data_IF_646145359087
#
_entry.id   IF_646145359087
#
_cell.length_a   1.000
_cell.length_b   1.000
_cell.length_c   1.000
_cell.angle_alpha   90.00
_cell.angle_beta   90.00
_cell.angle_gamma   90.00
#
_symmetry.space_group_name_H-M   'P 1'
#
loop_
_entity.id
_entity.type
_entity.pdbx_description
1 polymer ?
#
# COMPACT_ATOMS: atom_id res chain seq x y z
N UNK A 1 -32.99 17.98 27.56
CA UNK A 1 -32.21 16.91 27.63
C UNK A 1 -31.62 16.94 26.68
N UNK A 2 -30.18 17.99 26.79
CA UNK A 2 -29.36 18.19 25.55
C UNK A 2 -28.09 16.84 25.89
N UNK A 3 -27.84 15.92 24.55
CA UNK A 3 -27.09 15.25 24.29
C UNK A 3 -25.45 16.19 24.20
N UNK A 4 -25.24 15.55 25.11
CA UNK A 4 -23.31 16.06 25.44
C UNK A 4 -22.70 15.06 24.08
N UNK A 5 -22.36 15.79 23.14
CA UNK A 5 -21.31 15.24 21.91
C UNK A 5 -20.11 14.94 22.66
N UNK A 6 -19.64 13.81 22.50
CA UNK A 6 -18.22 13.59 23.43
C UNK A 6 -16.93 14.13 21.91
N UNK A 7 -16.96 15.73 22.40
CA UNK A 7 -15.78 15.83 21.63
C UNK A 7 -14.24 14.71 21.60
N UNK A 8 -14.12 14.34 21.39
CA UNK A 8 -12.79 13.50 20.52
C UNK A 8 -12.05 14.53 21.20
N UNK A 9 -11.32 14.95 22.03
CA UNK A 9 -10.19 15.89 22.68
C UNK A 9 -9.11 15.12 22.29
N UNK A 10 -8.23 15.40 21.50
CA UNK A 10 -6.92 15.13 21.56
C UNK A 10 -6.10 14.33 22.76
N UNK A 11 -6.11 13.05 22.49
CA UNK A 11 -4.87 12.38 23.46
C UNK A 11 -4.11 12.17 22.88
N UNK A 12 -2.74 13.44 23.42
CA UNK A 12 -1.29 13.36 22.69
C UNK A 12 -0.61 11.38 22.85
N UNK A 13 -1.20 11.78 21.23
CA UNK A 13 -0.20 10.29 21.10
C UNK A 13 1.08 10.37 20.57
N UNK A 14 2.12 10.62 21.44
CA UNK A 14 3.43 11.17 21.82
C UNK A 14 3.96 9.93 21.04
N UNK A 15 4.28 9.32 20.28
CA UNK A 15 5.75 8.73 19.98
C UNK A 15 6.23 7.58 20.11
N UNK A 16 5.91 6.82 21.71
CA UNK A 16 5.95 5.61 22.48
C UNK A 16 5.00 4.87 22.41
N UNK A 17 3.56 5.68 23.11
CA UNK A 17 2.82 4.58 23.40
C UNK A 17 2.22 4.07 22.49
N UNK A 18 1.95 3.49 21.56
CA UNK A 18 2.00 2.70 19.80
C UNK A 18 2.95 1.67 19.60
N UNK A 19 4.38 2.00 20.02
CA UNK A 19 4.86 0.58 19.68
C UNK A 19 4.68 -0.90 20.26
N UNK A 20 4.18 -1.37 19.43
CA UNK A 20 3.35 -2.86 19.41
C UNK A 20 4.53 -3.74 20.60
N UNK A 21 3.85 -4.43 21.01
CA UNK A 21 4.08 -5.39 22.05
C UNK A 21 4.87 -6.98 22.14
N UNK A 22 5.74 -6.60 20.53
CA UNK A 22 6.19 -8.23 20.04
C UNK A 22 7.19 -8.14 20.15
N UNK A 23 8.04 -7.01 20.63
CA UNK A 23 9.87 -7.37 20.89
C UNK A 23 10.29 -6.07 22.01
N UNK A 24 9.53 -6.23 22.80
CA UNK A 24 9.67 -4.86 23.72
C UNK A 24 11.24 -5.23 24.74
N UNK A 25 11.43 -6.39 24.72
CA UNK A 25 12.47 -6.63 25.75
C UNK A 25 14.04 -7.27 25.38
N UNK A 26 14.15 -7.15 23.80
CA UNK A 26 15.37 -8.11 23.60
C UNK A 26 16.65 -7.81 24.32
N UNK A 27 16.88 -6.18 25.02
CA UNK A 27 17.91 -5.48 25.36
C UNK A 27 17.67 -4.84 26.73
N UNK A 28 17.07 -5.85 27.29
CA UNK A 28 17.01 -5.16 28.85
C UNK A 28 18.30 -4.99 29.42
N UNK A 29 19.02 -3.55 29.93
CA UNK A 29 20.27 -3.43 30.25
C UNK A 29 20.69 -4.40 31.46
N UNK A 30 20.21 -5.42 31.82
CA UNK A 30 20.42 -6.32 32.89
C UNK A 30 21.78 -7.42 32.30
N UNK A 31 22.65 -6.36 33.12
CA UNK A 31 24.59 -6.28 32.53
C UNK A 31 24.63 -6.22 31.08
N UNK A 32 25.45 -4.20 31.24
CA UNK A 32 26.05 -3.95 29.83
C UNK A 32 27.31 -4.70 29.97
N UNK A 33 27.21 -6.49 29.16
CA UNK A 33 28.10 -7.19 28.10
C UNK A 33 28.80 -6.09 27.35
N UNK A 34 30.64 -6.54 27.13
CA UNK A 34 31.24 -5.79 26.46
C UNK A 34 30.43 -5.75 24.87
N UNK A 35 29.91 -6.58 24.60
CA UNK A 35 29.21 -5.96 23.41
C UNK A 35 28.13 -5.20 23.12
N UNK A 36 27.23 -5.09 24.36
CA UNK A 36 26.26 -3.66 23.90
C UNK A 36 27.14 -2.54 24.44
N UNK A 37 28.28 -2.43 24.85
CA UNK A 37 28.90 -1.19 25.37
C UNK A 37 29.49 -0.50 23.69
N UNK A 38 30.29 -1.62 23.43
CA UNK A 38 30.77 -1.45 21.92
C UNK A 38 29.71 -1.32 20.85
N UNK A 39 28.13 -1.76 20.70
CA UNK A 39 27.00 -0.94 19.58
C UNK A 39 27.22 0.45 20.47
N UNK A 40 26.89 1.14 21.75
CA UNK A 40 26.49 1.88 22.04
C UNK A 40 27.73 3.64 21.49
N UNK A 41 29.06 2.70 21.77
CA UNK A 41 29.81 3.45 21.29
C UNK A 41 30.02 3.60 19.33
N UNK A 42 29.79 2.48 19.12
CA UNK A 42 29.37 2.68 17.49
C UNK A 42 28.49 3.70 17.48
N UNK A 43 27.50 3.81 17.85
CA UNK A 43 25.92 4.24 17.51
C UNK A 43 26.30 5.82 17.57
N UNK A 44 26.99 6.26 18.99
CA UNK A 44 27.22 8.17 19.33
C UNK A 44 28.00 8.24 18.14
N UNK A 45 29.28 7.52 17.64
CA UNK A 45 29.93 7.74 16.38
C UNK A 45 28.89 8.35 15.27
N UNK A 46 28.24 7.35 14.76
CA UNK A 46 27.47 7.36 13.68
C UNK A 46 26.41 8.63 13.78
N UNK A 47 26.11 8.58 15.02
CA UNK A 47 25.19 10.00 15.13
C UNK A 47 25.84 11.02 14.78
N UNK A 48 26.72 11.39 15.49
CA UNK A 48 27.81 12.36 15.14
C UNK A 48 27.94 12.78 14.36
N UNK A 49 28.49 11.51 12.70
CA UNK A 49 28.92 11.53 11.53
C UNK A 49 27.90 11.55 10.82
N UNK A 50 26.58 11.61 11.19
CA UNK A 50 25.67 11.82 10.60
C UNK A 50 24.95 13.13 10.57
N UNK A 51 25.25 13.74 11.66
CA UNK A 51 24.88 15.44 12.09
C UNK A 51 25.93 16.34 11.23
N UNK A 52 26.66 15.59 11.20
CA UNK A 52 28.22 16.92 10.85
C UNK A 52 28.36 16.85 9.26
N UNK A 53 27.29 15.21 8.46
CA UNK A 53 27.00 15.01 7.27
C UNK A 53 26.00 15.96 6.97
N UNK A 54 24.57 15.66 7.73
CA UNK A 54 23.58 16.93 7.41
C UNK A 54 23.41 18.30 7.11
N UNK A 55 24.50 18.90 8.15
CA UNK A 55 25.07 20.31 8.33
C UNK A 55 25.80 20.98 7.54
N UNK A 56 26.52 20.06 6.90
CA UNK A 56 27.85 20.53 6.20
C UNK A 56 27.50 21.07 4.76
N UNK A 57 27.12 21.96 4.40
CA UNK A 57 27.22 22.96 2.76
C UNK A 57 27.89 22.74 2.04
N UNK A 58 29.14 22.99 2.42
CA UNK A 58 30.44 22.69 1.49
C UNK A 58 30.40 21.55 0.39
N UNK A 59 30.40 22.13 -0.68
CA UNK A 59 30.53 20.58 -1.55
C UNK A 59 31.71 19.81 -1.54
N UNK A 60 32.55 20.47 -1.33
CA UNK A 60 34.63 19.69 -1.05
C UNK A 60 34.37 18.63 0.49
N UNK A 61 33.94 19.89 1.26
CA UNK A 61 33.98 18.91 2.91
C UNK A 61 32.67 18.10 2.85
N UNK A 62 31.59 18.10 2.39
CA UNK A 62 30.57 17.42 1.87
C UNK A 62 30.85 15.47 1.68
N UNK A 63 31.61 15.73 0.79
CA UNK A 63 31.86 14.44 0.19
C UNK A 63 32.96 13.36 1.54
N UNK A 64 33.68 13.94 2.01
CA UNK A 64 34.68 13.32 2.72
C UNK A 64 33.56 13.36 4.12
N UNK A 65 32.31 14.27 4.64
CA UNK A 65 31.81 14.08 5.81
C UNK A 65 30.74 12.56 5.33
N UNK A 66 30.26 12.67 4.07
CA UNK A 66 29.32 11.53 3.77
C UNK A 66 30.21 10.21 4.21
N UNK A 67 31.54 10.34 3.34
CA UNK A 67 32.54 8.95 4.09
C UNK A 67 32.15 8.74 5.25
N UNK A 68 32.81 9.45 5.69
CA UNK A 68 32.92 9.45 7.26
C UNK A 68 31.71 8.90 7.99
N UNK A 69 30.50 9.13 7.37
CA UNK A 69 29.03 8.96 8.00
C UNK A 69 28.78 7.24 7.54
N UNK A 70 29.10 6.97 6.41
CA UNK A 70 29.10 5.87 5.33
C UNK A 70 29.87 4.74 6.03
N UNK A 71 31.29 4.58 6.58
CA UNK A 71 32.01 4.38 7.32
C UNK A 71 31.85 3.77 8.68
N UNK A 72 31.41 4.76 9.44
CA UNK A 72 30.84 4.85 11.02
C UNK A 72 29.27 3.82 10.77
N UNK A 73 28.58 4.24 9.95
CA UNK A 73 27.44 3.30 9.46
C UNK A 73 27.58 1.45 9.22
N UNK A 74 28.76 1.81 8.30
CA UNK A 74 29.03 -0.16 8.24
C UNK A 74 29.86 0.01 9.59
N UNK A 75 30.69 0.02 10.74
CA UNK A 75 31.03 -0.27 11.92
C UNK A 75 29.90 -0.43 12.74
N UNK A 76 28.86 0.11 12.85
CA UNK A 76 28.23 0.11 13.65
C UNK A 76 27.10 -1.27 13.25
N UNK A 77 26.54 -1.14 12.12
CA UNK A 77 25.96 -2.64 11.40
C UNK A 77 26.47 -3.49 11.85
N UNK A 78 27.88 -3.89 11.47
CA UNK A 78 29.38 -4.59 12.10
C UNK A 78 29.12 -5.20 13.10
N UNK A 79 28.67 -4.05 13.88
CA UNK A 79 28.82 -4.57 15.52
C UNK A 79 27.12 -4.91 16.17
N UNK A 80 26.31 -4.54 15.46
CA UNK A 80 24.82 -5.46 15.48
C UNK A 80 24.54 -6.65 15.45
N UNK A 81 25.51 -6.85 13.95
CA UNK A 81 25.41 -8.24 13.25
C UNK A 81 26.19 -9.28 14.25
N UNK A 82 27.62 -8.76 14.82
CA UNK A 82 28.67 -9.58 15.66
C UNK A 82 27.38 -9.98 17.18
N UNK A 83 26.75 -8.60 17.11
CA UNK A 83 26.00 -8.85 18.26
C UNK A 83 24.99 -10.05 18.51
N UNK A 84 24.04 -9.98 17.24
CA UNK A 84 23.51 -11.37 16.79
C UNK A 84 23.57 -12.73 16.94
N UNK A 85 25.31 -13.16 16.63
CA UNK A 85 25.86 -14.32 16.35
C UNK A 85 26.68 -14.36 17.71
N UNK A 86 27.13 -13.64 18.00
CA UNK A 86 27.61 -14.10 19.38
C UNK A 86 27.53 -13.96 20.50
N UNK A 87 25.90 -13.20 20.77
CA UNK A 87 25.07 -13.24 21.92
C UNK A 87 23.97 -14.03 21.75
N UNK A 88 22.87 -13.40 20.86
CA UNK A 88 21.86 -14.58 20.65
C UNK A 88 21.58 -15.14 20.58
N UNK A 89 22.91 -16.05 19.18
CA UNK A 89 22.94 -17.22 18.69
C UNK A 89 23.53 -18.07 19.90
N UNK A 90 24.38 -17.42 20.69
CA UNK A 90 24.35 -18.41 21.73
C UNK A 90 23.89 -18.93 22.95
N UNK A 91 23.12 -17.78 23.18
CA UNK A 91 21.82 -17.66 24.00
C UNK A 91 21.01 -19.01 23.57
N UNK A 92 20.47 -18.77 22.81
CA UNK A 92 19.69 -19.54 22.00
C UNK A 92 19.86 -21.20 21.75
N UNK A 93 21.64 -21.45 21.01
CA UNK A 93 22.04 -22.92 21.28
C UNK A 93 22.24 -23.31 22.66
N UNK A 94 22.54 -22.75 23.92
CA UNK A 94 22.56 -22.90 25.22
C UNK A 94 21.39 -22.96 26.13
N UNK A 95 20.13 -22.64 25.22
CA UNK A 95 19.06 -22.66 25.85
C UNK A 95 18.37 -21.83 26.78
N UNK A 96 19.20 -20.39 26.77
CA UNK A 96 19.35 -19.55 28.12
C UNK A 96 18.22 -18.24 27.65
N UNK A 97 18.24 -18.13 26.02
CA UNK A 97 17.83 -17.24 25.30
C UNK A 97 16.19 -17.43 25.68
N UNK A 98 15.53 -15.34 25.92
CA UNK A 98 13.97 -16.01 26.12
C UNK A 98 13.49 -15.77 24.51
N UNK A 99 12.12 -16.11 24.56
CA UNK A 99 11.27 -16.07 23.17
C UNK A 99 11.65 -15.08 22.25
N UNK A 100 11.48 -13.92 22.75
CA UNK A 100 11.98 -12.99 21.87
C UNK A 100 13.39 -12.99 21.32
N UNK A 101 14.53 -13.25 21.87
CA UNK A 101 15.94 -13.74 21.64
C UNK A 101 15.83 -14.68 20.77
N UNK A 102 14.91 -15.37 20.49
CA UNK A 102 14.97 -16.88 19.88
C UNK A 102 14.20 -16.26 18.67
N UNK A 103 12.98 -15.62 18.76
CA UNK A 103 12.23 -15.57 17.57
C UNK A 103 13.07 -14.06 16.70
N UNK A 104 13.95 -13.10 17.48
CA UNK A 104 14.78 -12.31 16.61
C UNK A 104 15.71 -13.33 15.65
N UNK A 105 16.28 -14.07 16.82
CA UNK A 105 17.64 -15.05 15.65
C UNK A 105 16.94 -15.83 14.47
N UNK A 106 15.54 -16.62 14.52
CA UNK A 106 14.92 -16.97 13.64
C UNK A 106 14.05 -15.60 12.29
N UNK A 107 13.86 -14.77 12.78
CA UNK A 107 13.95 -13.84 11.66
C UNK A 107 15.00 -13.33 10.90
N UNK A 108 16.55 -13.23 11.64
CA UNK A 108 17.47 -12.40 11.24
C UNK A 108 17.83 -14.28 10.11
N UNK A 109 17.78 -15.38 10.62
CA UNK A 109 17.84 -16.50 9.72
C UNK A 109 17.22 -16.86 8.02
N UNK A 110 15.92 -16.34 8.22
CA UNK A 110 15.11 -16.06 7.27
C UNK A 110 15.72 -14.50 6.79
N UNK A 111 16.22 -13.64 6.96
CA UNK A 111 16.22 -12.66 5.84
C UNK A 111 17.92 -13.34 5.34
N UNK A 112 18.70 -13.72 6.44
CA UNK A 112 20.04 -14.57 5.92
C UNK A 112 19.92 -15.22 4.54
N UNK A 113 18.55 -16.29 4.78
CA UNK A 113 18.36 -16.71 3.37
C UNK A 113 18.81 -16.47 1.78
N UNK A 114 17.74 -15.12 2.10
CA UNK A 114 17.87 -14.28 0.95
C UNK A 114 19.12 -13.73 0.26
N UNK A 115 19.80 -14.03 0.94
CA UNK A 115 21.77 -13.67 0.54
C UNK A 115 22.22 -14.41 -0.95
N UNK A 116 21.73 -15.67 -0.74
CA UNK A 116 21.95 -16.41 -2.08
C UNK A 116 21.11 -16.38 -3.44
N UNK A 117 19.14 -16.17 -2.84
CA UNK A 117 18.81 -15.98 -4.15
C UNK A 117 17.87 -14.79 -4.66
N UNK A 118 18.04 -13.63 -3.40
CA UNK A 118 17.56 -12.42 -3.69
C UNK A 118 18.69 -11.09 -3.04
N UNK A 119 19.49 -11.18 -3.14
CA UNK A 119 20.84 -10.36 -3.05
C UNK A 119 20.31 -8.87 -2.41
N UNK A 120 19.71 -8.21 -3.48
CA UNK A 120 19.80 -6.35 -3.04
C UNK A 120 18.33 -6.81 -1.94
N UNK A 121 17.33 -7.99 -1.80
CA UNK A 121 16.24 -7.69 -1.34
C UNK A 121 16.84 -7.79 0.18
N UNK A 122 18.16 -9.04 0.58
CA UNK A 122 18.62 -9.36 1.64
C UNK A 122 19.42 -7.89 2.43
N UNK A 123 20.22 -7.56 1.16
CA UNK A 123 21.00 -5.97 1.61
C UNK A 123 19.98 -5.19 2.35
N UNK A 124 19.01 -4.60 2.23
CA UNK A 124 18.03 -3.80 2.47
C UNK A 124 17.15 -4.35 3.99
N UNK A 125 17.03 -5.46 3.76
CA UNK A 125 16.32 -6.18 4.89
C UNK A 125 17.58 -6.48 6.17
N UNK A 126 18.63 -6.59 5.78
CA UNK A 126 19.32 -7.03 7.09
C UNK A 126 19.72 -6.04 7.64
N UNK A 127 20.14 -4.59 6.72
CA UNK A 127 19.85 -3.34 7.23
C UNK A 127 18.91 -3.02 8.32
N UNK A 128 17.53 -3.13 8.05
CA UNK A 128 16.57 -2.58 8.87
C UNK A 128 16.29 -3.13 9.90
N UNK A 129 16.64 -4.72 9.84
CA UNK A 129 16.50 -5.26 10.88
C UNK A 129 17.23 -5.00 12.11
N UNK A 130 18.71 -5.12 11.76
CA UNK A 130 19.63 -4.90 12.52
C UNK A 130 19.29 -3.57 13.28
N UNK A 131 18.77 -2.32 12.59
CA UNK A 131 18.19 -0.81 12.68
C UNK A 131 17.27 -1.24 13.82
N UNK A 132 16.26 -2.20 13.32
CA UNK A 132 15.12 -2.18 14.61
C UNK A 132 15.28 -2.76 15.59
N UNK A 133 16.42 -4.04 15.36
CA UNK A 133 16.65 -4.25 17.02
C UNK A 133 17.39 -3.32 18.31
N UNK A 134 18.25 -2.57 17.54
CA UNK A 134 19.01 -1.36 18.39
C UNK A 134 17.72 -0.46 18.92
N UNK A 135 16.69 -0.21 18.08
CA UNK A 135 15.93 1.07 18.16
C UNK A 135 15.35 0.66 19.35
N UNK A 136 14.86 -0.30 19.66
CA UNK A 136 13.74 -0.90 21.44
C UNK A 136 15.17 -0.82 22.03
N UNK A 137 16.57 -0.94 22.07
CA UNK A 137 17.08 -1.14 23.17
C UNK A 137 17.42 0.62 23.46
N UNK A 138 17.75 1.43 22.20
CA UNK A 138 17.85 2.97 22.56
C UNK A 138 16.27 3.43 22.89
N UNK A 139 15.34 3.36 23.03
CA UNK A 139 14.22 3.57 23.45
C UNK A 139 13.71 3.43 24.63
N UNK A 140 14.12 2.06 25.24
CA UNK A 140 14.42 1.44 26.04
C UNK A 140 15.46 1.87 27.63
N UNK A 141 16.69 2.67 26.50
CA UNK A 141 17.60 3.63 27.51
C UNK A 141 16.94 4.49 28.14
N UNK A 142 16.08 5.62 28.38
CA UNK A 142 15.41 6.55 28.87
C UNK A 142 15.91 8.02 28.85
N UNK A 143 16.88 8.10 27.61
CA UNK A 143 18.18 8.95 27.79
C UNK A 143 17.46 9.88 26.49
N UNK A 144 16.26 10.74 26.62
CA UNK A 144 15.32 11.70 25.96
C UNK A 144 15.93 12.13 24.41
N UNK A 145 17.30 12.77 25.02
CA UNK A 145 18.67 13.46 24.12
C UNK A 145 19.00 12.88 23.39
N UNK A 146 19.31 11.46 23.61
CA UNK A 146 20.15 10.68 22.98
C UNK A 146 18.54 9.94 21.83
N UNK A 147 17.33 9.78 22.47
CA UNK A 147 16.17 9.10 21.82
C UNK A 147 15.91 10.17 20.84
N UNK A 148 15.71 11.26 20.70
CA UNK A 148 15.64 12.21 19.69
C UNK A 148 16.43 12.16 18.36
N UNK A 149 18.05 12.57 19.00
CA UNK A 149 18.81 12.47 17.73
C UNK A 149 18.89 11.11 17.03
N UNK A 150 19.02 9.98 17.65
CA UNK A 150 18.71 8.51 17.45
C UNK A 150 17.51 8.48 16.42
N UNK A 151 16.37 8.74 16.75
CA UNK A 151 15.30 8.89 15.71
C UNK A 151 15.63 9.61 14.71
N UNK A 152 16.06 10.77 14.48
CA UNK A 152 16.22 11.47 13.27
C UNK A 152 17.02 11.03 12.64
N UNK A 153 18.15 10.51 12.51
CA UNK A 153 18.95 9.10 12.02
C UNK A 153 18.24 8.06 11.21
N UNK A 154 17.59 7.59 11.94
CA UNK A 154 16.14 6.59 12.09
C UNK A 154 15.55 6.46 11.12
N UNK A 155 14.92 7.55 11.23
CA UNK A 155 13.67 7.63 10.35
C UNK A 155 14.37 7.81 9.05
N UNK A 156 15.46 8.95 8.66
CA UNK A 156 16.12 8.79 7.57
C UNK A 156 16.78 7.54 6.61
N UNK A 157 17.61 7.08 7.67
CA UNK A 157 17.69 5.90 7.19
C UNK A 157 16.86 4.70 6.85
N UNK A 158 15.75 4.50 7.26
CA UNK A 158 14.38 3.77 7.10
C UNK A 158 13.88 3.99 5.93
N UNK A 159 13.65 5.68 5.59
CA UNK A 159 13.12 5.95 4.53
C UNK A 159 13.92 5.19 3.08
N UNK A 160 15.47 5.39 3.27
CA UNK A 160 16.31 4.57 2.19
C UNK A 160 16.11 3.56 2.52
N UNK A 161 16.37 3.18 3.48
CA UNK A 161 16.12 1.02 2.42
C UNK A 161 14.99 0.85 2.32
N UNK A 162 13.63 1.48 3.08
CA UNK A 162 12.14 1.08 2.33
C UNK A 162 12.08 1.27 0.56
N UNK A 163 12.46 2.67 0.68
CA UNK A 163 12.36 2.97 -0.68
C UNK A 163 13.49 1.87 -1.81
N UNK A 164 14.65 1.88 -1.25
CA UNK A 164 15.52 0.78 -1.68
C UNK A 164 14.76 -0.69 -2.35
N UNK A 165 14.12 -1.19 -0.83
CA UNK A 165 12.96 -2.35 -0.67
C UNK A 165 12.32 -2.17 -2.12
N UNK A 166 11.30 -1.04 -2.00
CA UNK A 166 10.35 -0.99 -2.90
C UNK A 166 10.57 -0.64 -4.43
N UNK A 167 11.79 -0.41 -4.58
CA UNK A 167 12.16 0.20 -6.13
C UNK A 167 12.82 -1.41 -6.68
N UNK A 168 13.45 -2.59 -5.85
CA UNK A 168 13.84 -3.70 -6.09
C UNK A 168 12.41 -4.53 -6.62
N UNK A 169 11.43 -4.23 -6.29
CA UNK A 169 10.07 -4.96 -6.31
C UNK A 169 9.72 -4.56 -7.55
N UNK A 170 9.71 -3.20 -7.46
CA UNK A 170 9.26 -2.41 -8.91
C UNK A 170 10.23 -3.32 -9.86
N UNK A 171 11.30 -3.10 -9.98
CA UNK A 171 12.28 -3.45 -11.12
C UNK A 171 11.80 -5.06 -11.31
N UNK A 172 11.17 -5.69 -9.84
CA UNK A 172 10.91 -7.54 -10.47
C UNK A 172 9.77 -7.46 -11.30
N UNK A 173 8.43 -6.54 -10.72
CA UNK A 173 7.36 -6.74 -11.34
C UNK A 173 7.37 -6.47 -12.79
N UNK A 174 8.73 -5.71 -13.24
CA UNK A 174 8.16 -4.70 -14.62
C UNK A 174 9.16 -5.67 -15.34
N UNK A 175 10.56 -6.60 -14.75
CA UNK A 175 11.19 -7.70 -15.53
C UNK A 175 10.54 -9.08 -15.83
N UNK A 176 9.57 -9.37 -15.04
CA UNK A 176 8.22 -10.57 -15.61
C UNK A 176 7.46 -10.06 -16.27
N UNK A 177 7.87 -9.89 -17.60
CA UNK A 177 7.13 -9.41 -18.75
C UNK A 177 6.55 -11.08 -19.28
N UNK A 178 6.58 -12.29 -18.97
CA UNK A 178 5.90 -13.43 -19.00
C UNK A 178 4.08 -13.08 -18.13
N UNK A 179 3.25 -13.81 -18.86
CA UNK A 179 1.81 -13.89 -18.46
C UNK A 179 1.43 -14.93 -17.29
N UNK A 180 0.94 -14.99 -15.90
CA UNK A 180 0.75 -15.28 -15.12
C UNK A 180 1.96 -15.84 -14.41
N UNK A 181 2.58 -15.66 -13.66
CA UNK A 181 3.47 -16.53 -12.51
C UNK A 181 3.04 -15.86 -11.16
N UNK A 182 2.61 -17.21 -10.79
CA UNK A 182 2.64 -17.31 -9.06
C UNK A 182 3.57 -16.27 -8.29
N UNK A 183 4.88 -16.08 -9.13
CA UNK A 183 5.67 -14.89 -8.88
C UNK A 183 5.55 -13.67 -8.55
N UNK A 184 4.22 -12.65 -9.48
CA UNK A 184 3.88 -11.66 -9.37
C UNK A 184 3.34 -11.64 -8.37
N UNK A 185 2.56 -12.63 -8.31
CA UNK A 185 1.70 -12.69 -7.22
C UNK A 185 2.34 -12.44 -5.66
N UNK A 186 3.71 -13.15 -5.55
CA UNK A 186 4.36 -12.72 -4.46
C UNK A 186 4.69 -11.78 -4.07
N UNK A 187 5.38 -10.61 -5.54
CA UNK A 187 5.43 -9.28 -5.49
C UNK A 187 4.77 -8.60 -4.81
N UNK A 188 3.20 -8.76 -5.24
CA UNK A 188 2.44 -7.71 -4.76
C UNK A 188 2.20 -8.16 -3.38
N UNK A 189 2.20 -9.09 -2.88
CA UNK A 189 2.24 -9.31 -1.23
C UNK A 189 3.51 -8.47 -0.59
N UNK A 190 4.31 -9.01 -1.06
CA UNK A 190 5.80 -8.18 -0.62
C UNK A 190 5.92 -6.42 -0.44
N UNK A 191 4.99 -6.23 -1.83
CA UNK A 191 5.03 -4.71 -2.13
C UNK A 191 3.88 -4.00 -0.50
N UNK A 192 3.40 -4.52 -0.74
CA UNK A 192 1.80 -3.99 0.02
C UNK A 192 2.21 -4.32 2.17
N UNK A 193 2.47 -5.40 2.14
CA UNK A 193 3.18 -5.69 3.23
C UNK A 193 4.43 -4.51 3.62
N UNK A 194 5.46 -4.59 2.90
CA UNK A 194 6.63 -3.50 2.83
C UNK A 194 5.90 -2.04 3.06
N UNK A 195 4.98 -1.61 2.24
CA UNK A 195 4.10 -0.40 2.64
C UNK A 195 3.23 -0.39 3.49
N UNK A 196 2.46 -1.32 4.36
CA UNK A 196 1.93 -1.73 5.42
C UNK A 196 2.97 -1.58 6.61
N UNK A 197 4.38 -2.26 6.87
CA UNK A 197 5.13 -2.03 7.60
C UNK A 197 5.78 -0.90 8.13
N UNK A 198 6.24 -0.38 6.97
CA UNK A 198 6.43 1.82 7.09
C UNK A 198 5.45 2.44 7.54
N UNK A 199 4.17 2.26 6.78
CA UNK A 199 2.75 3.04 7.48
C UNK A 199 2.45 2.30 8.85
N UNK A 200 3.07 1.50 9.16
CA UNK A 200 2.57 1.21 10.69
C UNK A 200 4.12 2.16 11.70
N UNK A 201 5.31 1.52 11.03
CA UNK A 201 6.11 1.73 12.27
C UNK A 201 7.34 2.98 11.76
N UNK A 202 7.31 3.77 10.62
CA UNK A 202 7.68 4.60 10.55
C UNK A 202 6.86 5.93 10.20
N UNK A 203 6.07 6.14 9.11
CA UNK A 203 5.40 6.91 9.18
C UNK A 203 4.55 7.49 10.39
N UNK A 204 4.33 7.04 11.41
CA UNK A 204 3.62 7.54 12.97
C UNK A 204 4.76 8.77 13.47
N UNK A 205 6.33 8.17 12.87
CA UNK A 205 7.27 8.55 13.54
C UNK A 205 7.62 10.09 13.16
N UNK A 206 6.96 10.54 12.32
CA UNK A 206 7.20 11.66 11.23
C UNK A 206 5.99 12.56 10.58
N UNK A 207 4.52 12.00 11.26
CA UNK A 207 3.51 12.44 10.75
C UNK A 207 3.16 13.81 11.44
N UNK A 208 3.53 14.37 12.01
CA UNK A 208 3.75 15.81 12.62
C UNK A 208 4.48 16.99 11.63
N UNK A 209 4.86 16.03 10.54
CA UNK A 209 5.96 17.17 9.66
C UNK A 209 4.53 18.02 8.78
N UNK A 210 4.88 18.95 8.81
CA UNK A 210 3.58 19.74 7.73
C UNK A 210 3.41 19.51 6.06
N UNK A 211 4.61 18.69 5.68
CA UNK A 211 4.62 18.55 4.23
C UNK A 211 4.18 16.96 4.32
N UNK A 212 3.45 16.20 4.78
CA UNK A 212 3.04 15.23 5.77
C UNK A 212 1.19 15.66 5.16
N UNK A 213 0.80 16.62 6.05
CA UNK A 213 -0.69 16.93 5.84
C UNK A 213 -1.61 16.37 4.90
N UNK A 214 -1.60 15.96 3.42
CA UNK A 214 -2.20 14.97 2.57
C UNK A 214 -2.18 13.71 2.84
N UNK A 215 -1.18 13.46 4.15
CA UNK A 215 -1.30 12.16 4.29
C UNK A 215 -1.64 11.64 5.08
N UNK A 216 -1.80 12.47 6.30
CA UNK A 216 -2.98 12.38 7.38
C UNK A 216 -4.07 12.14 7.39
N UNK A 217 -4.87 12.25 6.73
CA UNK A 217 -6.44 11.73 6.26
C UNK A 217 -6.49 10.77 5.44
N UNK A 218 -5.71 9.75 5.01
CA UNK A 218 -5.11 8.85 4.53
C UNK A 218 -4.90 7.60 5.74
N UNK A 219 -3.64 8.38 6.38
CA UNK A 219 -3.25 7.29 7.47
C UNK A 219 -4.81 7.26 8.51
N UNK A 220 -5.46 8.32 8.81
CA UNK A 220 -6.22 7.69 9.48
C UNK A 220 -7.48 7.10 9.48
N UNK A 221 -7.64 6.92 7.71
CA UNK A 221 -8.86 6.06 7.21
C UNK A 221 -8.22 4.34 7.46
N UNK A 222 -6.44 4.32 7.30
CA UNK A 222 -5.75 3.45 7.44
C UNK A 222 -5.74 2.56 8.92
N UNK A 223 -5.48 3.25 10.12
CA UNK A 223 -5.96 3.21 11.49
C UNK A 223 -7.02 2.13 11.87
N UNK A 224 -7.96 2.72 11.28
CA UNK A 224 -9.18 1.82 11.22
C UNK A 224 -9.20 0.39 11.00
N UNK A 225 -8.33 -0.26 9.96
CA UNK A 225 -7.95 -1.15 9.75
C UNK A 225 -6.69 -2.06 10.75
N UNK A 226 -6.22 -1.28 11.78
CA UNK A 226 -5.44 -1.93 12.52
C UNK A 226 -5.83 -2.49 13.89
N UNK A 227 -7.27 -2.59 14.18
CA UNK A 227 -8.16 -2.92 15.33
C UNK A 227 -9.09 -4.04 14.63
N UNK A 228 -9.09 -5.49 15.29
CA UNK A 228 -9.90 -6.22 14.59
C UNK A 228 -9.43 -6.85 13.64
N UNK A 229 -10.66 -8.28 13.47
CA UNK A 229 -9.84 -9.05 12.35
C UNK A 229 -10.53 -8.56 11.21
N UNK A 230 -10.07 -8.28 10.25
CA UNK A 230 -10.10 -7.72 8.76
C UNK A 230 -10.52 -9.06 7.80
N UNK A 231 -12.13 -8.72 6.97
CA UNK A 231 -12.52 -9.48 5.82
C UNK A 231 -11.89 -9.62 5.27
N UNK A 232 -12.06 -10.24 3.92
CA UNK A 232 -11.61 -9.91 2.36
C UNK A 232 -12.01 -8.62 1.91
N UNK A 233 -12.83 -7.92 2.16
CA UNK A 233 -12.97 -6.60 1.69
C UNK A 233 -12.39 -5.71 2.34
N UNK A 234 -12.21 -5.89 3.56
CA UNK A 234 -10.95 -5.15 4.60
C UNK A 234 -9.79 -5.10 4.03
N UNK A 235 -9.16 -5.98 3.73
CA UNK A 235 -7.92 -6.35 3.30
C UNK A 235 -7.95 -5.72 2.10
N UNK A 236 -8.52 -6.19 1.22
CA UNK A 236 -8.17 -4.92 -0.21
C UNK A 236 -8.73 -3.37 0.12
N UNK A 237 -9.43 -2.53 1.08
CA UNK A 237 -9.87 -1.47 1.05
C UNK A 237 -8.72 -0.42 1.60
N UNK A 238 -8.55 -1.31 2.91
CA UNK A 238 -6.82 -1.28 3.42
C UNK A 238 -5.56 -1.26 2.58
N UNK A 239 -5.55 -1.99 1.30
CA UNK A 239 -4.40 -2.20 -0.08
C UNK A 239 -4.58 -0.92 -0.80
N UNK A 240 -5.81 -0.64 -0.77
CA UNK A 240 -6.13 0.77 -1.49
C UNK A 240 -5.92 1.70 -1.05
N UNK A 241 -5.67 2.22 0.45
CA UNK A 241 -5.19 2.97 1.20
C UNK A 241 -3.88 3.63 1.32
N UNK A 242 -3.32 2.21 1.31
CA UNK A 242 -1.81 2.03 1.34
C UNK A 242 -0.97 2.62 -0.27
N UNK A 243 -2.17 2.27 -1.20
CA UNK A 243 -1.45 2.77 -2.48
C UNK A 243 -1.50 4.15 -2.61
N UNK A 244 -2.87 4.73 -2.08
CA UNK A 244 -3.26 6.29 -2.30
C UNK A 244 -1.96 6.91 -1.08
N UNK A 245 -1.44 6.25 -0.16
CA UNK A 245 -0.28 6.83 0.25
C UNK A 245 0.74 6.81 0.26
N UNK A 246 1.57 5.48 -0.66
CA UNK A 246 2.30 5.61 -1.65
C UNK A 246 3.08 6.41 -2.93
N UNK A 247 1.87 6.45 -3.38
CA UNK A 247 1.39 7.88 -4.48
C UNK A 247 2.30 8.96 -4.20
N UNK A 248 2.13 9.56 -2.45
CA UNK A 248 2.86 10.56 -2.17
C UNK A 248 4.36 10.29 -1.98
N UNK A 249 4.44 9.22 -1.12
CA UNK A 249 5.79 9.05 -0.57
C UNK A 249 6.97 8.35 -1.45
N UNK A 250 6.52 7.29 -2.21
CA UNK A 250 7.43 6.45 -2.85
C UNK A 250 7.24 7.01 -4.19
N UNK A 251 7.08 7.55 -4.74
CA UNK A 251 7.29 8.22 -6.33
C UNK A 251 7.87 7.56 -7.38
N UNK A 252 9.16 7.97 -6.86
CA UNK A 252 10.08 7.12 -7.54
C UNK A 252 10.82 5.59 -7.35
N UNK A 253 10.04 5.06 -5.74
CA UNK A 253 10.75 3.62 -5.61
C UNK A 253 9.28 2.47 -5.99
N UNK A 254 8.22 3.57 -6.10
CA UNK A 254 7.10 2.98 -6.80
C UNK A 254 6.40 3.59 -7.83
N UNK A 255 7.02 3.42 -8.95
CA UNK A 255 7.02 4.60 -10.42
C UNK A 255 4.90 4.32 -10.71
N UNK A 256 4.81 5.00 -10.86
CA UNK A 256 3.39 5.02 -11.79
C UNK A 256 2.79 3.35 -12.06
N UNK A 257 3.90 3.40 -13.55
CA UNK A 257 3.44 1.60 -14.05
C UNK A 257 3.06 0.60 -12.89
N UNK A 258 4.51 0.18 -12.04
CA UNK A 258 4.10 -0.33 -10.86
C UNK A 258 2.95 0.10 -9.97
N UNK A 259 2.71 1.42 -9.54
CA UNK A 259 0.91 1.20 -8.78
C UNK A 259 0.42 1.39 -9.55
N UNK A 260 -0.03 1.41 -10.96
CA UNK A 260 -0.65 1.07 -12.04
C UNK A 260 -1.41 -0.79 -12.17
N UNK A 261 -0.48 -1.26 -12.41
CA UNK A 261 -0.30 -3.05 -11.55
C UNK A 261 -0.83 -3.41 -10.43
N UNK A 262 -0.43 -2.57 -9.32
CA UNK A 262 -1.32 -3.10 -8.58
C UNK A 262 -2.07 -2.49 -8.19
N UNK A 263 -3.25 -1.37 -8.79
CA UNK A 263 -4.36 -0.98 -8.95
C UNK A 263 -4.99 -2.37 -10.05
N UNK A 264 -4.55 -2.36 -11.20
CA UNK A 264 -5.10 -3.49 -11.58
C UNK A 264 -5.21 -4.86 -10.89
N UNK A 265 -4.00 -5.18 -10.27
CA UNK A 265 -4.42 -7.03 -9.11
C UNK A 265 -5.60 -6.42 -8.18
N UNK A 266 -5.41 -5.07 -7.68
CA UNK A 266 -6.81 -4.36 -6.52
C UNK A 266 -8.28 -5.00 -7.12
N UNK A 267 -8.69 -4.24 -8.44
CA UNK A 267 -9.73 -4.49 -8.99
C UNK A 267 -9.94 -5.75 -9.79
N UNK A 268 -9.07 -6.78 -9.80
CA UNK A 268 -9.10 -8.20 -10.22
C UNK A 268 -9.58 -8.95 -9.04
N UNK A 269 -8.95 -8.80 -7.60
CA UNK A 269 -9.15 -9.18 -6.43
C UNK A 269 -11.26 -8.67 -6.10
N UNK A 270 -11.25 -7.71 -5.99
CA UNK A 270 -12.64 -6.44 -5.99
C UNK A 270 -13.58 -7.23 -6.48
N UNK A 271 -13.38 -7.70 -7.88
CA UNK A 271 -14.27 -8.33 -9.92
C UNK A 271 -14.66 -9.55 -8.83
N UNK A 272 -13.51 -10.71 -8.21
CA UNK A 272 -13.70 -11.89 -7.53
C UNK A 272 -14.58 -11.73 -6.42
N UNK A 273 -14.57 -10.71 -5.43
CA UNK A 273 -14.87 -10.92 -4.06
C UNK A 273 -16.51 -10.35 -4.37
N UNK A 274 -16.95 -9.36 -5.24
CA UNK A 274 -18.01 -9.19 -5.69
C UNK A 274 -18.66 -10.68 -6.48
N UNK A 275 -18.33 -11.41 -7.22
CA UNK A 275 -18.65 -12.23 -8.13
C UNK A 275 -18.70 -13.90 -7.10
N UNK A 276 -17.82 -13.82 -6.16
CA UNK A 276 -17.88 -15.10 -5.40
C UNK A 276 -18.86 -14.94 -3.64
N UNK A 277 -19.16 -13.62 -3.84
CA UNK A 277 -20.08 -13.19 -2.79
C UNK A 277 -21.44 -13.50 -2.94
N UNK A 278 -22.44 -14.82 -1.89
CA UNK A 278 -23.65 -15.19 -2.01
C UNK A 278 -24.31 -13.95 -1.25
N UNK A 279 -24.20 -13.71 0.19
CA UNK A 279 -25.04 -12.79 0.70
C UNK A 279 -25.30 -11.31 0.24
N UNK A 280 -26.43 -11.09 -0.52
CA UNK A 280 -26.83 -9.84 -1.03
C UNK A 280 -26.47 -8.04 -0.48
N UNK A 281 -26.60 -8.71 1.15
CA UNK A 281 -25.90 -7.66 1.39
C UNK A 281 -24.59 -7.19 1.63
N UNK A 282 -23.74 -8.29 1.45
CA UNK A 282 -22.07 -8.55 1.65
C UNK A 282 -21.78 -7.89 0.34
N UNK A 283 -22.19 -8.52 -0.72
CA UNK A 283 -22.03 -8.42 -1.53
C UNK A 283 -22.22 -6.65 -2.34
N UNK A 284 -23.07 -6.48 -2.15
CA UNK A 284 -23.30 -4.56 -2.22
C UNK A 284 -22.36 -3.99 -1.38
N UNK A 285 -22.15 -4.06 -0.50
CA UNK A 285 -20.13 -3.32 0.42
C UNK A 285 -19.22 -3.75 -0.63
N UNK A 286 -19.21 -5.31 -1.23
CA UNK A 286 -17.89 -5.44 -2.12
C UNK A 286 -18.00 -4.39 -3.03
N UNK A 287 -19.37 -4.26 -3.99
CA UNK A 287 -19.68 -3.70 -5.13
C UNK A 287 -19.22 -2.67 -4.89
N UNK A 288 -19.80 -1.46 -4.00
CA UNK A 288 -19.50 -0.42 -3.26
C UNK A 288 -18.24 -0.12 -3.27
N UNK A 289 -17.11 -0.90 -2.73
CA UNK A 289 -16.06 -1.08 -2.58
C UNK A 289 -15.27 -0.92 -4.04
N UNK A 290 -15.51 -1.83 -4.93
CA UNK A 290 -15.27 -2.03 -6.16
C UNK A 290 -15.38 -0.75 -7.20
N UNK A 291 -16.61 -0.03 -7.23
CA UNK A 291 -16.54 1.39 -7.51
C UNK A 291 -15.68 2.61 -6.96
N UNK A 292 -15.63 2.57 -5.68
CA UNK A 292 -14.37 2.97 -5.54
C UNK A 292 -13.08 3.01 -5.98
N UNK A 293 -12.94 2.05 -6.25
CA UNK A 293 -11.43 1.39 -6.28
C UNK A 293 -11.48 1.91 -7.66
N UNK A 294 -12.39 1.89 -8.72
CA UNK A 294 -12.81 2.37 -10.14
C UNK A 294 -12.45 3.65 -9.91
N UNK A 295 -13.03 4.07 -9.07
CA UNK A 295 -12.96 5.95 -9.32
C UNK A 295 -11.41 6.44 -8.88
N UNK A 296 -11.15 5.75 -7.74
CA UNK A 296 -9.82 6.01 -7.30
C UNK A 296 -8.20 5.65 -8.69
N UNK A 297 -8.47 4.32 -9.17
CA UNK A 297 -7.61 4.13 -10.13
C UNK A 297 -7.77 5.12 -11.30
N UNK A 298 -8.97 5.61 -12.21
CA UNK A 298 -9.33 6.42 -13.19
C UNK A 298 -9.05 7.84 -12.86
N UNK A 299 -9.50 8.44 -11.77
CA UNK A 299 -9.58 9.84 -11.04
C UNK A 299 -8.67 9.84 -10.50
N UNK A 300 -7.99 9.73 -9.99
CA UNK A 300 -6.87 9.70 -8.71
C UNK A 300 -5.40 9.49 -9.30
N UNK A 301 -5.53 8.17 -9.84
CA UNK A 301 -4.10 7.27 -10.45
C UNK A 301 -3.96 7.50 -11.97
N UNK A 302 -4.85 7.08 -13.07
CA UNK A 302 -4.95 7.35 -13.97
C UNK A 302 -4.98 8.71 -14.80
N UNK A 303 -5.48 10.15 -14.26
CA UNK A 303 -5.65 11.27 -14.33
C UNK A 303 -3.99 11.91 -14.46
N UNK A 304 -3.58 11.40 -13.23
CA UNK A 304 -1.90 12.11 -13.38
C UNK A 304 -0.98 11.48 -14.29
N UNK A 305 -1.70 10.93 -15.21
CA UNK A 305 -0.53 9.49 -16.53
C UNK A 305 -0.03 10.86 -17.41
N UNK A 306 1.03 11.11 -17.56
CA UNK A 306 1.31 11.93 -18.57
C UNK A 306 1.78 10.91 -20.20
N UNK A 307 2.66 9.86 -19.82
CA UNK A 307 2.85 8.82 -20.91
C UNK A 307 1.64 7.67 -21.47
N UNK A 308 1.83 7.49 -22.35
CA UNK A 308 0.83 6.52 -22.86
C UNK A 308 1.37 5.52 -23.71
N UNK A 309 1.73 4.19 -23.02
CA UNK A 309 2.30 2.92 -24.12
C UNK A 309 1.66 3.04 -25.76
N UNK A 310 0.12 3.19 -25.36
CA UNK A 310 -0.69 3.10 -26.92
C UNK A 310 -1.48 4.19 -26.96
N UNK A 311 -2.08 5.06 -27.69
CA UNK A 311 -2.73 5.96 -28.13
C UNK A 311 -3.93 5.83 -28.35
N UNK A 312 -4.43 4.42 -28.00
CA UNK A 312 -5.85 4.04 -28.01
C UNK A 312 -6.30 4.27 -26.91
N UNK A 313 -5.80 3.66 -25.85
CA UNK A 313 -5.66 3.65 -24.17
C UNK A 313 -5.89 4.84 -24.07
N UNK A 314 -5.27 5.69 -24.32
CA UNK A 314 -4.84 7.25 -23.90
C UNK A 314 -6.54 8.14 -24.48
N UNK A 315 -6.67 7.56 -25.74
CA UNK A 315 -7.74 7.95 -26.53
C UNK A 315 -9.41 7.71 -24.95
N UNK A 316 -9.46 6.16 -25.46
CA UNK A 316 -10.42 5.32 -24.42
C UNK A 316 -10.33 6.48 -23.09
N UNK A 317 -9.55 6.75 -22.31
CA UNK A 317 -8.91 7.55 -20.80
C UNK A 317 -9.76 8.74 -21.07
N UNK A 318 -9.32 9.29 -21.80
CA UNK A 318 -10.04 10.73 -22.15
C UNK A 318 -11.51 10.60 -22.67
N UNK A 319 -11.97 9.82 -23.19
CA UNK A 319 -13.38 10.25 -23.62
C UNK A 319 -14.12 9.74 -22.34
N UNK A 320 -13.31 8.60 -21.68
CA UNK A 320 -14.12 8.51 -20.17
C UNK A 320 -14.20 9.54 -19.18
N UNK A 321 -13.06 9.89 -19.30
CA UNK A 321 -12.61 11.36 -18.21
C UNK A 321 -13.73 12.70 -18.37
N UNK A 322 -13.60 12.82 -19.72
CA UNK A 322 -14.88 14.16 -20.44
C UNK A 322 -16.17 13.77 -19.92
N UNK A 323 -16.47 12.44 -19.80
CA UNK A 323 -17.68 11.89 -19.57
C UNK A 323 -17.91 12.09 -17.95
N UNK A 324 -16.56 11.78 -17.04
CA UNK A 324 -16.80 11.70 -15.73
C UNK A 324 -16.69 13.32 -15.70
N UNK A 325 -16.49 14.42 -15.68
CA UNK A 325 -16.59 15.36 -15.96
C UNK A 325 -17.87 16.36 -15.99
N UNK A 326 -18.42 15.51 -17.15
CA UNK A 326 -19.46 16.28 -17.28
C UNK A 326 -20.69 16.13 -16.15
N UNK A 327 -20.69 14.45 -15.82
CA UNK A 327 -21.34 13.89 -14.44
C UNK A 327 -20.90 14.44 -13.40
N UNK A 328 -19.51 14.87 -12.75
CA UNK A 328 -19.21 15.37 -11.85
C UNK A 328 -19.86 17.18 -11.75
N UNK A 329 -20.12 17.79 -12.98
CA UNK A 329 -20.90 18.77 -12.65
C UNK A 329 -22.61 18.74 -11.82
N UNK A 330 -23.01 17.56 -11.88
CA UNK A 330 -24.39 17.12 -11.22
C UNK A 330 -24.87 17.35 -9.56
N UNK A 331 -22.80 17.21 -9.09
CA UNK A 331 -22.58 16.78 -8.24
C UNK A 331 -23.53 17.44 -7.01
N UNK A 332 -23.23 19.03 -7.37
CA UNK A 332 -23.85 20.00 -6.34
C UNK A 332 -25.36 20.31 -6.78
N UNK A 333 -25.94 20.13 -8.17
CA UNK A 333 -26.93 20.01 -8.46
C UNK A 333 -28.29 18.79 -7.94
N UNK A 334 -27.93 17.62 -8.50
CA UNK A 334 -28.32 16.74 -8.18
C UNK A 334 -27.64 15.63 -7.45
N UNK A 335 -27.32 15.01 -5.75
CA UNK A 335 -26.86 14.06 -5.71
C UNK A 335 -26.67 13.22 -6.42
N UNK A 336 -28.17 12.88 -6.33
CA UNK A 336 -29.05 10.98 -6.80
C UNK A 336 -28.04 11.21 -7.59
N UNK A 337 -29.06 11.82 -8.94
CA UNK A 337 -28.73 11.28 -10.16
C UNK A 337 -27.12 11.15 -10.72
N UNK A 338 -26.34 12.15 -9.95
CA UNK A 338 -24.26 12.03 -9.92
C UNK A 338 -24.20 10.87 -9.77
N UNK A 339 -24.65 10.57 -8.31
CA UNK A 339 -24.18 8.69 -8.08
C UNK A 339 -24.76 7.90 -8.93
N UNK A 340 -25.77 8.02 -9.46
CA UNK A 340 -26.61 6.75 -10.77
C UNK A 340 -25.72 6.48 -11.78
N UNK A 341 -25.46 8.07 -12.18
CA UNK A 341 -25.01 8.37 -13.84
C UNK A 341 -23.42 8.15 -13.47
N UNK A 342 -22.59 8.09 -12.47
CA UNK A 342 -21.79 7.67 -12.59
C UNK A 342 -21.34 6.24 -12.14
N UNK A 343 -22.10 5.69 -11.91
CA UNK A 343 -22.19 4.11 -11.23
C UNK A 343 -22.53 3.52 -12.64
N UNK A 344 -23.50 3.88 -13.78
CA UNK A 344 -23.74 3.71 -15.26
C UNK A 344 -22.38 3.73 -15.99
N UNK A 345 -21.97 4.76 -15.42
CA UNK A 345 -20.60 5.17 -16.33
C UNK A 345 -19.88 4.53 -16.16
N UNK A 346 -19.30 3.80 -14.50
CA UNK A 346 -18.26 2.93 -14.57
C UNK A 346 -18.08 1.79 -14.81
N UNK A 347 -19.72 0.84 -14.45
CA UNK A 347 -20.02 -0.43 -14.96
C UNK A 347 -19.78 -0.69 -16.31
N UNK A 348 -20.34 0.23 -16.97
CA UNK A 348 -20.40 0.23 -18.88
C UNK A 348 -19.25 -0.04 -19.32
N UNK A 349 -17.87 0.79 -18.76
CA UNK A 349 -16.82 0.66 -19.04
C UNK A 349 -15.99 -0.28 -18.41
N UNK A 350 -16.20 -0.68 -17.35
CA UNK A 350 -15.61 -2.02 -16.52
C UNK A 350 -16.10 -3.57 -17.49
N UNK A 351 -17.56 -3.27 -18.03
CA UNK A 351 -18.10 -4.33 -18.82
C UNK A 351 -17.02 -4.74 -20.03
N UNK A 352 -16.40 -3.59 -20.26
CA UNK A 352 -15.74 -3.52 -21.78
C UNK A 352 -14.20 -3.96 -21.67
N UNK A 353 -13.75 -3.86 -20.38
CA UNK A 353 -12.69 -3.63 -19.81
C UNK A 353 -12.59 -5.26 -19.54
N UNK A 354 -13.62 -5.97 -18.75
CA UNK A 354 -13.10 -7.55 -18.60
C UNK A 354 -13.44 -8.42 -19.80
N UNK A 355 -13.41 -7.77 -20.89
CA UNK A 355 -13.66 -8.58 -22.47
C UNK A 355 -12.62 -8.99 -22.44
N UNK A 356 -12.36 -10.28 -23.31
CA UNK A 356 -11.03 -10.52 -23.74
C UNK A 356 -10.33 -10.54 -22.18
N UNK A 357 -10.54 -10.57 -20.90
CA UNK A 357 -9.54 -11.09 -19.78
C UNK A 357 -9.46 -12.55 -19.96
N UNK A 358 -8.82 -13.32 -19.13
CA UNK A 358 -8.42 -14.82 -18.83
C UNK A 358 -9.33 -15.19 -18.10
N UNK A 359 -9.72 -14.35 -16.61
CA UNK A 359 -10.59 -14.73 -15.56
C UNK A 359 -11.81 -14.58 -16.17
N UNK A 360 -12.35 -15.52 -15.40
CA UNK A 360 -14.20 -15.52 -15.92
C UNK A 360 -14.93 -14.29 -15.22
N UNK A 361 -15.31 -13.45 -15.73
CA UNK A 361 -15.97 -12.19 -15.42
C UNK A 361 -17.62 -12.42 -15.47
N UNK A 362 -17.63 -13.52 -16.14
CA UNK A 362 -19.26 -13.85 -16.35
C UNK A 362 -20.30 -13.30 -15.63
N UNK A 363 -20.15 -13.69 -14.19
CA UNK A 363 -21.18 -13.42 -13.11
C UNK A 363 -21.34 -11.67 -12.64
N UNK A 364 -20.12 -11.41 -12.55
CA UNK A 364 -19.90 -9.83 -12.55
C UNK A 364 -20.59 -9.02 -13.72
N UNK A 365 -20.34 -9.82 -15.17
CA UNK A 365 -20.72 -8.94 -15.89
C UNK A 365 -22.79 -8.64 -15.80
N UNK A 366 -23.04 -10.03 -15.16
CA UNK A 366 -24.49 -10.73 -15.51
C UNK A 366 -24.85 -9.55 -14.02
N UNK A 367 -24.35 -9.49 -13.26
CA UNK A 367 -24.75 -8.70 -11.71
C UNK A 367 -24.89 -7.01 -12.39
N UNK A 368 -23.57 -6.36 -12.96
CA UNK A 368 -24.14 -5.53 -14.34
C UNK A 368 -24.50 -4.72 -14.88
N UNK A 369 -25.32 -6.00 -15.46
CA UNK A 369 -25.82 -5.62 -16.16
C UNK A 369 -27.69 -5.68 -16.22
N UNK A 370 -27.81 -6.53 -14.84
CA UNK A 370 -28.55 -6.68 -13.85
C UNK A 370 -29.32 -4.92 -13.30
N UNK A 371 -28.27 -4.22 -12.64
CA UNK A 371 -27.88 -3.11 -12.04
C UNK A 371 -28.26 -2.07 -13.23
N UNK A 372 -27.85 -2.36 -14.68
CA UNK A 372 -28.18 -1.37 -15.81
C UNK A 372 -29.63 -1.15 -16.22
N UNK A 373 -30.23 -2.61 -15.84
CA UNK A 373 -31.88 -2.76 -16.24
C UNK A 373 -32.38 -2.07 -15.33
N UNK A 374 -31.99 -1.98 -14.00
CA UNK A 374 -32.31 -1.37 -12.68
C UNK A 374 -33.24 -0.24 -13.09
N UNK A 375 -31.37 0.49 -13.37
CA UNK A 375 -31.48 1.73 -14.09
C UNK A 375 -31.98 2.41 -15.25
N UNK A 376 -33.00 1.48 -15.47
CA UNK A 376 -33.18 2.07 -16.97
C UNK A 376 -32.61 2.61 -18.53
N UNK A 377 -31.51 1.82 -18.20
CA UNK A 377 -30.60 2.20 -18.88
C UNK A 377 -30.23 1.09 -20.59
N UNK A 378 -30.84 -0.32 -19.72
CA UNK A 378 -31.12 -1.82 -20.43
C UNK A 378 -32.30 -2.00 -20.00
N UNK A 379 -32.79 -2.86 -21.68
CA UNK A 379 -33.97 -3.70 -21.26
C UNK A 379 -33.69 -5.61 -21.22
N UNK A 380 -34.15 -5.78 -20.09
CA UNK A 380 -34.28 -7.38 -20.21
C UNK A 380 -35.68 -8.03 -21.15
N UNK A 381 -34.74 -9.07 -22.56
CA UNK A 381 -36.32 -9.32 -23.28
C UNK A 381 -35.81 -10.90 -22.53
N UNK A 382 -37.51 -11.21 -21.83
CA UNK A 382 -37.83 -12.33 -21.29
C UNK A 382 -38.12 -13.07 -22.02
N UNK A 383 -39.01 -12.97 -23.12
CA UNK A 383 -39.43 -14.17 -24.02
C UNK A 383 -39.13 -13.54 -25.78
N UNK A 384 -38.65 -14.41 -26.59
CA UNK A 384 -38.93 -13.88 -28.23
C UNK A 384 -39.44 -15.66 -28.61
N UNK A 385 -40.30 -14.94 -29.30
CA UNK A 385 -40.60 -16.01 -30.20
C UNK A 385 -40.33 -15.98 -32.18
N UNK A 386 -39.40 -16.62 -32.53
CA UNK A 386 -38.41 -16.25 -33.75
C UNK A 386 -39.94 -17.16 -34.79
N UNK A 387 -40.79 -16.33 -35.38
CA UNK A 387 -41.52 -16.39 -36.27
C UNK A 387 -41.18 -17.65 -37.40
N UNK A 388 -40.04 -17.55 -37.79
CA UNK A 388 -39.22 -18.27 -38.69
C UNK A 388 -38.30 -18.72 -38.66
N UNK A 389 -37.70 -19.06 -37.73
CA UNK A 389 -36.26 -20.22 -37.26
C UNK A 389 -35.23 -19.16 -37.72
N UNK A 390 -34.97 -18.40 -38.49
CA UNK A 390 -33.44 -17.28 -38.70
C UNK A 390 -33.24 -15.92 -38.13
N UNK A 391 -32.38 -15.42 -37.50
CA UNK A 391 -32.33 -14.90 -36.67
C UNK A 391 -31.90 -13.52 -38.06
N UNK A 392 -32.70 -12.35 -37.93
CA UNK A 392 -32.20 -11.47 -38.92
C UNK A 392 -32.06 -10.23 -37.61
N UNK A 393 -30.51 -9.63 -37.35
CA UNK A 393 -30.69 -8.26 -37.12
C UNK A 393 -31.15 -6.85 -37.20
N UNK A 394 -32.31 -6.90 -37.43
CA UNK A 394 -33.11 -5.57 -38.06
C UNK A 394 -32.75 -4.05 -37.00
N UNK A 395 -32.12 -3.49 -37.55
CA UNK A 395 -32.07 -2.00 -36.53
C UNK A 395 -33.56 -1.42 -37.05
N UNK A 396 -35.05 -1.63 -35.80
CA UNK A 396 -35.67 -1.24 -35.88
C UNK A 396 -36.09 0.37 -35.90
N UNK A 397 -35.50 1.45 -36.14
CA UNK A 397 -35.68 2.64 -36.27
C UNK A 397 -37.59 2.98 -35.99
N UNK A 398 -37.32 3.16 -34.45
CA UNK A 398 -38.39 3.76 -34.09
C UNK A 398 -39.79 4.68 -34.93
N UNK A 399 -40.40 4.33 -35.84
CA UNK A 399 -41.15 5.27 -36.79
C UNK A 399 -42.66 4.74 -36.36
N UNK A 400 -43.26 4.91 -35.34
CA UNK A 400 -44.58 4.47 -34.78
C UNK A 400 -45.38 4.92 -35.78
N UNK A 401 -46.23 4.54 -36.67
CA UNK A 401 -47.30 4.38 -37.05
C UNK A 401 -47.73 4.10 -36.47
N UNK A 402 -48.58 5.31 -36.16
CA UNK A 402 -50.42 5.14 -35.76
C UNK A 402 -51.37 4.25 -36.73
N UNK A 403 -51.59 3.47 -36.32
CA UNK A 403 -53.04 2.91 -37.31
C UNK A 403 -54.03 3.75 -36.68
N UNK A 404 -54.77 4.71 -37.85
CA UNK A 404 -55.68 4.79 -37.42
C UNK A 404 -56.56 3.94 -38.53
N UNK A 405 -57.65 3.73 -37.73
CA UNK A 405 -59.08 2.71 -37.66
C UNK A 405 -60.30 3.93 -37.83
N UNK A 406 -60.75 4.31 -38.59
CA UNK A 406 -62.04 4.33 -38.87
C UNK A 406 -62.82 2.82 -38.74
#
# INVERSE_FOLDING_TARGET
>A
MEERSLRVVGTDKTFFNKLTHTLTKILIPTQIGINGMRISMKRNALIKAFQTAEEEEDVSKKENADKKYEDAYTAYLEALDKYVLDTIYKKVKNETATQLESTALSQYYGIVQLKESEYVEYKYRKQKYLLELDKETVVNSGKTKMIDKYKEFYVSKQDTLYKGILKNYSVKLADTTNVYDASKEWIYVKIFDTLEDYIKNILPLKISEPKLAKVVKEYEKYEKFTVGKLDARDHIEKNMILLGISRTLFTHSLPLVVAEQCYMKLLKDARCLVQDTKIAAKREKAYSMLLTLIEDYNIRLLATKVYWDNAKDREEFKRFHEKYKDIEKLKDIDFIEYVKQKEILFIKEDIQKVKGEKTDYSRIVKYYKRKLVDYGVMKEIRSYKTKDGKYIKSKVSTIINEYATA
#
